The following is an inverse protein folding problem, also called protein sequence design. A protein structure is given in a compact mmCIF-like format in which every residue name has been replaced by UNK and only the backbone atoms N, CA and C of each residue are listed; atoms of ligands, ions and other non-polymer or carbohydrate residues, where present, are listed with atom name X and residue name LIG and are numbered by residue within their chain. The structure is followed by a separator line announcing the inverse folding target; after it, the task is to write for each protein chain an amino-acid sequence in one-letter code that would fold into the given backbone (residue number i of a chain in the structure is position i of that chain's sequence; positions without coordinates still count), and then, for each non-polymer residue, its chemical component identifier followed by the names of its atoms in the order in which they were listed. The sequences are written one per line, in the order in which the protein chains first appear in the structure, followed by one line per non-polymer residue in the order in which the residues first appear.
data_IF_955152810368
#
_entry.id   IF_955152810368
#
_cell.length_a   1.000
_cell.length_b   1.000
_cell.length_c   1.000
_cell.angle_alpha   90.00
_cell.angle_beta   90.00
_cell.angle_gamma   90.00
#
_symmetry.space_group_name_H-M   'P 1'
#
loop_
_entity.id
_entity.type
_entity.pdbx_description
1 polymer ?
#
# COMPACT_ATOMS: atom_id res chain seq x y z
N UNK A 1 18.71 -12.27 -4.24
CA UNK A 1 17.78 -12.74 -2.89
C UNK A 1 17.95 -12.72 -2.00
N UNK A 2 17.34 -11.37 -1.33
CA UNK A 2 17.87 -11.15 0.37
C UNK A 2 16.42 -12.78 0.80
N UNK A 3 17.31 -13.06 1.68
CA UNK A 3 16.63 -14.26 2.15
C UNK A 3 15.58 -13.39 3.30
N UNK A 4 14.29 -12.67 3.42
CA UNK A 4 13.64 -11.75 3.59
C UNK A 4 12.40 -11.30 2.93
N UNK A 5 10.84 -11.30 3.42
CA UNK A 5 9.46 -11.31 2.97
C UNK A 5 10.00 -9.96 1.96
N UNK A 6 9.14 -10.26 1.15
CA UNK A 6 8.88 -8.90 -0.07
C UNK A 6 7.92 -9.29 -0.58
N UNK A 7 7.07 -8.00 -0.33
CA UNK A 7 5.52 -7.70 -0.54
C UNK A 7 6.07 -6.65 -1.58
N UNK A 8 4.85 -6.51 -2.55
CA UNK A 8 4.84 -5.89 -3.77
C UNK A 8 3.54 -5.14 -4.22
N UNK A 9 3.21 -4.36 -4.93
CA UNK A 9 2.30 -4.06 -5.84
C UNK A 9 2.66 -4.11 -7.20
N UNK A 10 2.01 -4.21 -8.32
CA UNK A 10 2.37 -3.79 -9.74
C UNK A 10 2.04 -2.39 -9.82
N UNK A 11 2.83 -1.68 -11.01
CA UNK A 11 2.61 -0.41 -11.22
C UNK A 11 1.69 -0.01 -12.98
N UNK A 12 1.40 1.07 -13.35
CA UNK A 12 0.65 0.64 -14.42
C UNK A 12 1.83 0.82 -15.70
N UNK A 13 2.87 0.37 -15.79
CA UNK A 13 3.37 -0.17 -16.24
C UNK A 13 4.06 -1.46 -16.45
N UNK A 14 3.59 -2.40 -15.64
CA UNK A 14 3.82 -3.67 -15.04
C UNK A 14 3.10 -4.41 -16.54
N UNK A 15 4.31 -5.49 -17.21
CA UNK A 15 4.01 -6.25 -17.98
C UNK A 15 3.78 -7.97 -16.52
N UNK A 16 2.71 -8.31 -16.76
CA UNK A 16 2.16 -9.48 -16.47
C UNK A 16 3.56 -11.15 -16.52
N UNK A 17 4.10 -10.56 -17.34
CA UNK A 17 5.07 -11.74 -18.00
C UNK A 17 6.35 -10.57 -18.09
N UNK A 18 7.31 -10.59 -16.76
CA UNK A 18 8.50 -10.16 -17.60
C UNK A 18 9.28 -11.59 -18.82
N UNK A 19 9.33 -11.37 -19.55
CA UNK A 19 9.96 -12.30 -20.51
C UNK A 19 11.67 -12.20 -20.13
N UNK A 20 12.05 -13.06 -19.62
CA UNK A 20 13.51 -12.94 -19.07
C UNK A 20 14.10 -13.91 -20.60
N UNK A 21 15.49 -13.72 -20.90
CA UNK A 21 15.80 -14.17 -22.20
C UNK A 21 15.54 -15.65 -22.47
N UNK A 22 15.85 -16.56 -21.48
CA UNK A 22 14.88 -17.74 -21.52
C UNK A 22 13.89 -18.49 -21.18
N UNK A 23 12.60 -17.66 -22.58
CA UNK A 23 11.52 -17.93 -21.92
C UNK A 23 10.63 -18.57 -20.91
N UNK A 24 11.11 -18.07 -19.65
CA UNK A 24 10.21 -17.91 -18.22
C UNK A 24 9.12 -17.21 -18.16
N UNK A 25 8.02 -17.23 -18.29
CA UNK A 25 7.32 -16.39 -17.46
C UNK A 25 7.03 -16.02 -16.17
N UNK A 26 7.97 -15.28 -15.78
CA UNK A 26 7.77 -14.59 -14.43
C UNK A 26 6.73 -13.50 -14.31
N UNK A 27 5.45 -14.32 -13.55
CA UNK A 27 4.31 -13.04 -12.96
C UNK A 27 4.36 -12.60 -12.00
N UNK A 28 5.74 -12.83 -11.04
CA UNK A 28 5.83 -11.86 -10.03
C UNK A 28 7.41 -12.28 -9.76
N UNK A 29 7.99 -11.06 -8.93
CA UNK A 29 9.52 -11.49 -8.63
C UNK A 29 9.35 -12.59 -7.84
N UNK A 30 9.90 -13.65 -7.94
CA UNK A 30 10.57 -14.96 -7.60
C UNK A 30 10.14 -14.94 -5.55
N UNK A 31 9.13 -15.50 -4.82
CA UNK A 31 8.77 -15.72 -3.22
C UNK A 31 8.40 -14.46 -2.86
N UNK A 32 7.99 -13.15 -3.60
CA UNK A 32 7.28 -12.10 -3.49
C UNK A 32 5.99 -11.92 -3.93
N UNK A 33 5.42 -11.90 -2.27
CA UNK A 33 4.01 -11.51 -2.04
C UNK A 33 3.34 -10.12 -3.18
N UNK A 34 2.54 -10.34 -3.80
CA UNK A 34 1.36 -9.21 -4.59
C UNK A 34 0.47 -8.95 -3.37
N UNK A 35 0.52 -7.44 -2.89
CA UNK A 35 -0.60 -7.15 -1.67
C UNK A 35 -1.71 -6.45 -2.35
N UNK A 36 -2.20 -6.66 -3.62
CA UNK A 36 -2.89 -5.88 -4.33
C UNK A 36 -4.22 -6.62 -4.01
N UNK A 37 -4.84 -5.71 -3.32
CA UNK A 37 -6.67 -6.42 -2.75
C UNK A 37 -6.79 -7.33 -1.46
N UNK A 38 -5.36 -7.45 -0.96
CA UNK A 38 -4.90 -8.50 0.19
C UNK A 38 -4.25 -7.69 1.42
N UNK A 39 -4.78 -8.29 2.14
CA UNK A 39 -3.97 -7.51 3.58
C UNK A 39 -2.65 -9.17 4.01
N UNK A 40 -1.89 -8.52 4.62
CA UNK A 40 -0.86 -9.47 4.84
C UNK A 40 -0.02 -8.89 6.51
N UNK A 41 0.17 -9.77 7.78
CA UNK A 41 0.89 -9.52 8.40
C UNK A 41 2.43 -9.97 8.56
N UNK A 42 3.31 -9.52 8.96
CA UNK A 42 4.58 -9.86 9.45
C UNK A 42 4.88 -9.25 10.85
N UNK A 43 5.29 -10.20 11.55
CA UNK A 43 5.34 -10.32 13.11
C UNK A 43 4.87 -8.90 13.83
N UNK A 44 3.33 -9.01 12.99
CA UNK A 44 2.20 -7.92 13.96
C UNK A 44 2.54 -6.59 12.99
N UNK A 45 3.49 -6.59 11.66
CA UNK A 45 3.06 -5.29 11.23
C UNK A 45 1.93 -5.66 10.25
N UNK A 46 1.14 -4.75 9.88
CA UNK A 46 -0.19 -5.23 9.27
C UNK A 46 -0.50 -4.52 7.97
N UNK A 47 -0.12 -4.98 7.08
CA UNK A 47 -0.02 -4.45 5.40
C UNK A 47 -0.80 -4.54 4.70
N UNK A 48 -1.42 -3.73 3.77
CA UNK A 48 -2.39 -4.01 2.69
C UNK A 48 -1.91 -3.03 0.98
N UNK A 49 -2.09 -3.65 -0.12
CA UNK A 49 -2.10 -2.98 -0.99
C UNK A 49 -2.72 -2.29 -1.98
N UNK A 50 -2.68 -1.29 -3.28
CA UNK A 50 -3.77 -1.60 -3.76
C UNK A 50 -2.54 -0.79 -5.35
N UNK A 51 -2.82 -1.69 -6.12
CA UNK A 51 -1.55 -1.31 -7.93
C UNK A 51 -2.45 0.03 -8.79
N UNK A 52 -1.54 -0.63 -9.79
CA UNK A 52 -1.86 0.42 -10.98
C UNK A 52 -1.95 1.49 -10.86
N UNK A 53 -2.50 2.32 -12.00
CA UNK A 53 -3.10 3.87 -11.58
C UNK A 53 -4.30 4.34 -12.38
N UNK A 54 -4.33 5.50 -12.10
CA UNK A 54 -5.42 5.96 -12.83
C UNK A 54 -5.87 5.67 -14.37
N UNK A 55 -6.72 5.43 -14.98
CA UNK A 55 -6.59 5.06 -15.86
C UNK A 55 -6.73 6.10 -17.12
N UNK A 56 -5.69 6.77 -18.47
CA UNK A 56 -5.30 7.64 -19.32
C UNK A 56 -5.09 6.91 -20.20
N UNK A 57 -5.30 6.13 -20.62
CA UNK A 57 -5.06 5.44 -22.10
C UNK A 57 -6.14 4.54 -21.92
N UNK A 58 -6.25 3.31 -23.01
CA UNK A 58 -6.55 2.11 -23.39
C UNK A 58 -5.61 0.71 -23.28
N UNK A 59 -4.62 0.84 -22.13
CA UNK A 59 -4.06 0.14 -21.24
C UNK A 59 -5.00 -1.45 -20.76
N UNK A 60 -5.12 -2.49 -21.44
CA UNK A 60 -5.83 -3.46 -20.78
C UNK A 60 -5.87 -3.94 -19.32
N UNK A 61 -4.42 -3.31 -19.09
CA UNK A 61 -4.45 -3.61 -17.03
C UNK A 61 -3.60 -2.51 -16.75
N UNK A 62 -3.74 -2.65 -15.22
CA UNK A 62 -2.80 -2.19 -14.43
C UNK A 62 -3.00 -0.31 -14.35
N UNK A 63 -4.50 0.04 -14.75
CA UNK A 63 -4.95 1.29 -14.63
C UNK A 63 -6.81 1.16 -14.92
N UNK A 64 -6.94 1.71 -13.82
CA UNK A 64 -8.41 2.04 -13.04
C UNK A 64 -9.05 3.25 -13.36
N UNK A 65 -10.28 3.33 -13.39
CA UNK A 65 -11.07 4.54 -12.79
C UNK A 65 -11.09 4.57 -11.05
N UNK A 66 -11.51 5.83 -10.63
CA UNK A 66 -12.12 5.82 -9.16
C UNK A 66 -12.86 5.08 -8.57
N UNK A 67 -14.25 4.28 -9.30
CA UNK A 67 -14.56 3.25 -8.84
C UNK A 67 -14.31 2.09 -9.02
N UNK A 68 -13.54 1.49 -10.18
CA UNK A 68 -12.34 0.59 -9.88
C UNK A 68 -11.95 0.18 -8.49
N UNK A 69 -10.90 1.36 -8.52
CA UNK A 69 -10.42 1.21 -7.83
C UNK A 69 -10.92 1.34 -5.79
N UNK A 70 -12.17 1.50 -5.71
CA UNK A 70 -13.40 1.53 -5.01
C UNK A 70 -13.55 0.22 -5.00
N UNK A 71 -13.87 -0.67 -6.06
CA UNK A 71 -14.08 -2.14 -6.25
C UNK A 71 -12.96 -2.88 -5.45
N UNK A 72 -11.59 -2.33 -5.62
CA UNK A 72 -10.53 -3.01 -5.24
C UNK A 72 -10.28 -2.76 -3.53
N UNK A 73 -10.72 -1.62 -3.05
CA UNK A 73 -10.81 -1.49 -1.69
C UNK A 73 -11.79 -1.91 -1.40
N UNK A 74 -13.08 -2.52 -1.33
CA UNK A 74 -14.08 -3.45 -1.18
C UNK A 74 -13.42 -4.91 -0.71
N UNK A 75 -12.45 -5.30 -1.90
CA UNK A 75 -12.14 -6.54 -1.69
C UNK A 75 -11.07 -6.35 -0.24
N UNK A 76 -10.81 -5.36 -0.30
CA UNK A 76 -9.83 -5.21 1.09
C UNK A 76 -10.76 -5.54 2.65
N UNK A 77 -11.41 -4.95 2.53
CA UNK A 77 -13.00 -4.64 3.22
C UNK A 77 -12.75 -6.07 4.66
N UNK A 78 -12.93 -7.22 4.28
CA UNK A 78 -12.85 -8.31 4.82
C UNK A 78 -11.40 -8.82 5.71
N UNK A 79 -10.77 -8.51 5.22
CA UNK A 79 -9.30 -8.77 5.64
C UNK A 79 -9.20 -7.88 6.70
N UNK A 80 -9.58 -6.64 6.29
CA UNK A 80 -9.54 -5.31 7.06
C UNK A 80 -10.14 -5.45 8.61
N UNK A 81 -11.52 -5.85 8.33
CA UNK A 81 -12.28 -6.42 9.56
C UNK A 81 -11.58 -7.47 10.19
N UNK A 82 -11.22 -8.25 9.56
CA UNK A 82 -10.29 -9.33 10.57
C UNK A 82 -9.05 -8.67 10.91
N UNK A 83 -8.41 -7.93 10.57
CA UNK A 83 -7.34 -7.50 11.28
C UNK A 83 -7.73 -6.92 12.91
N UNK A 84 -9.14 -5.80 12.40
CA UNK A 84 -9.44 -5.18 13.67
C UNK A 84 -10.10 -5.84 14.67
N UNK A 85 -10.46 -6.68 14.35
CA UNK A 85 -11.15 -7.94 15.27
C UNK A 85 -10.04 -8.74 16.02
N UNK A 86 -8.60 -8.93 15.47
CA UNK A 86 -8.04 -9.56 16.19
C UNK A 86 -6.56 -8.33 16.91
N UNK A 87 -6.24 -7.88 16.22
CA UNK A 87 -5.17 -6.72 16.62
C UNK A 87 -6.04 -5.37 17.36
N UNK A 88 -6.94 -4.97 16.94
CA UNK A 88 -7.94 -3.78 17.48
C UNK A 88 -7.62 -2.76 16.34
N UNK A 89 -7.13 -3.04 15.41
CA UNK A 89 -6.43 -1.89 14.39
C UNK A 89 -7.28 -2.70 13.02
N UNK A 90 -6.72 -1.68 11.50
CA UNK A 90 -7.72 -2.19 10.63
C UNK A 90 -6.04 -2.36 9.61
N UNK A 91 -5.23 -1.82 9.90
CA UNK A 91 -4.02 -1.67 9.01
C UNK A 91 -2.62 -0.73 9.81
N UNK A 92 -1.48 -1.27 9.43
CA UNK A 92 -0.49 -0.16 9.49
C UNK A 92 -0.14 0.66 8.59
N UNK A 93 0.14 -0.14 7.31
CA UNK A 93 0.94 0.50 6.13
C UNK A 93 0.06 -0.04 4.66
N UNK A 94 -0.31 1.23 4.20
CA UNK A 94 -1.08 0.62 2.86
C UNK A 94 0.19 1.06 1.80
N UNK A 95 0.47 -0.30 1.07
CA UNK A 95 1.60 -0.02 0.02
C UNK A 95 0.53 0.61 -1.43
N UNK A 96 0.96 1.56 -2.03
CA UNK A 96 0.06 1.85 -3.70
C UNK A 96 1.35 2.17 -4.61
N UNK A 97 0.88 1.97 -6.08
CA UNK A 97 1.49 2.55 -6.84
C UNK A 97 1.50 4.02 -6.65
N UNK A 98 0.04 4.41 -7.24
CA UNK A 98 -0.16 5.67 -7.77
C UNK A 98 -0.30 6.75 -6.45
N UNK A 99 -0.26 7.71 -6.46
CA UNK A 99 -0.30 8.86 -5.21
C UNK A 99 -2.14 9.18 -4.89
N UNK A 100 -2.62 9.61 -3.64
CA UNK A 100 -3.75 9.91 -3.46
C UNK A 100 -3.74 11.44 -4.08
N UNK A 101 -5.15 11.59 -4.50
CA UNK A 101 -5.43 12.86 -5.34
C UNK A 101 -5.42 14.32 -4.52
N UNK A 102 -4.77 15.05 -4.91
CA UNK A 102 -4.33 15.89 -4.35
C UNK A 102 -3.05 16.24 -3.43
N UNK A 103 -2.37 14.92 -3.44
CA UNK A 103 -1.35 14.53 -2.62
C UNK A 103 -0.24 14.09 -3.30
N UNK A 104 0.59 15.01 -3.73
CA UNK A 104 2.02 14.29 -4.56
C UNK A 104 1.35 14.31 -6.10
N UNK A 105 0.78 14.10 -6.62
CA UNK A 105 -0.14 13.94 -8.16
C UNK A 105 0.27 14.97 -8.89
N UNK A 106 0.61 14.85 -9.74
CA UNK A 106 0.90 16.18 -11.28
C UNK A 106 -0.41 15.96 -12.08
N UNK A 107 -0.56 17.28 -12.57
CA UNK A 107 -1.10 17.92 -13.79
C UNK A 107 -1.34 16.77 -14.74
N UNK A 108 -0.85 16.29 -15.32
CA UNK A 108 -0.74 15.22 -16.70
C UNK A 108 -1.70 13.48 -15.84
N UNK A 109 -2.15 13.54 -17.18
CA UNK A 109 -3.27 12.43 -16.61
C UNK A 109 -2.84 11.36 -16.25
N UNK A 110 -1.85 10.96 -16.49
CA UNK A 110 -0.87 9.50 -16.33
C UNK A 110 -0.64 9.93 -14.45
N UNK A 111 -0.26 10.65 -14.09
CA UNK A 111 -0.10 10.79 -12.37
C UNK A 111 -0.72 11.71 -11.70
N UNK A 112 -2.10 11.79 -11.96
CA UNK A 112 -3.05 12.11 -11.42
C UNK A 112 -3.68 11.14 -10.44
N UNK A 113 -3.70 11.67 -9.11
CA UNK A 113 -3.60 10.28 -7.91
C UNK A 113 -5.26 10.21 -8.06
N UNK A 114 -5.68 8.64 -6.90
CA UNK A 114 -6.78 8.58 -6.71
C UNK A 114 -7.65 9.02 -5.42
N UNK A 115 -9.37 9.78 -6.11
CA UNK A 115 -9.71 10.68 -5.12
C UNK A 115 -10.39 9.51 -3.74
N UNK A 116 -10.16 7.68 -4.13
CA UNK A 116 -10.57 6.55 -3.20
C UNK A 116 -9.61 6.68 -2.19
N UNK A 117 -8.69 7.27 -2.45
CA UNK A 117 -7.56 6.70 -1.50
C UNK A 117 -7.77 8.36 -0.16
N UNK A 118 -8.07 8.97 -0.36
CA UNK A 118 -8.45 10.39 0.19
C UNK A 118 -9.97 10.00 1.55
N UNK A 119 -10.39 9.01 1.18
CA UNK A 119 -11.71 8.34 1.78
C UNK A 119 -10.98 7.17 2.15
N UNK A 120 -10.24 6.18 1.82
CA UNK A 120 -9.56 5.28 2.46
C UNK A 120 -8.75 5.78 3.42
N UNK A 121 -8.10 6.39 3.81
CA UNK A 121 -7.55 7.06 4.52
C UNK A 121 -8.20 7.96 5.66
N UNK A 122 -9.00 8.14 5.57
CA UNK A 122 -10.38 8.66 6.49
C UNK A 122 -10.98 7.65 7.39
N UNK A 123 -11.53 6.80 6.60
CA UNK A 123 -12.14 5.38 7.46
C UNK A 123 -11.05 4.38 7.94
N UNK A 124 -10.14 4.04 7.31
CA UNK A 124 -9.53 3.13 7.88
C UNK A 124 -7.65 3.62 8.68
N UNK A 125 -7.46 4.92 7.83
CA UNK A 125 -6.38 5.47 9.32
C UNK A 125 -5.00 4.70 9.15
N UNK A 126 -4.51 4.36 8.33
CA UNK A 126 -3.44 3.62 7.99
C UNK A 126 -2.37 4.60 8.69
N UNK A 127 -1.31 4.15 9.30
CA UNK A 127 -0.28 5.08 9.83
C UNK A 127 0.77 5.49 8.91
N UNK A 128 0.84 4.39 7.35
CA UNK A 128 1.41 5.32 6.41
C UNK A 128 0.73 4.92 4.96
N UNK A 129 1.09 5.67 4.08
CA UNK A 129 0.50 5.20 3.07
C UNK A 129 1.63 5.80 1.82
N UNK A 130 2.07 4.65 1.55
CA UNK A 130 3.58 4.74 0.75
C UNK A 130 3.25 4.10 -0.46
N UNK A 131 3.61 6.09 -1.00
CA UNK A 131 3.33 5.59 -3.04
C UNK A 131 4.91 5.45 -4.16
N UNK A 132 4.61 5.25 -5.07
CA UNK A 132 5.31 5.39 -5.91
C UNK A 132 4.91 6.25 -7.27
N UNK A 133 5.39 6.29 -8.44
CA UNK A 133 4.70 6.80 -9.65
C UNK A 133 5.26 7.86 -9.78
N UNK A 134 5.37 8.69 -8.83
CA UNK A 134 5.34 10.16 -8.90
C UNK A 134 7.36 10.06 -8.88
N UNK A 135 7.90 10.32 -10.19
CA UNK A 135 9.26 10.49 -10.03
C UNK A 135 10.29 11.77 -9.49
N UNK A 136 11.36 11.75 -9.15
CA UNK A 136 11.64 12.83 -7.66
C UNK A 136 12.73 13.35 -8.67
N UNK A 137 12.87 14.47 -9.50
CA UNK A 137 13.62 15.47 -10.26
C UNK A 137 14.71 16.46 -9.66
N UNK A 138 13.80 17.44 -8.12
CA UNK A 138 13.88 18.22 -7.70
C UNK A 138 14.05 18.09 -6.44
N UNK A 139 15.53 18.52 -5.82
CA UNK A 139 15.59 18.21 -4.08
C UNK A 139 14.45 19.22 -3.43
N UNK A 140 13.70 20.12 -3.75
CA UNK A 140 12.57 20.85 -3.08
C UNK A 140 11.39 20.18 -3.34
N UNK A 141 11.14 18.90 -4.22
CA UNK A 141 9.94 18.02 -3.81
C UNK A 141 9.31 17.98 -2.67
N UNK A 142 7.79 17.78 -2.41
CA UNK A 142 7.30 17.52 -1.21
C UNK A 142 7.17 16.12 -1.39
N UNK A 143 7.45 15.16 -0.63
CA UNK A 143 7.24 13.83 -0.79
C UNK A 143 6.74 13.17 0.58
N UNK A 144 6.19 13.74 1.39
CA UNK A 144 6.05 13.51 2.99
C UNK A 144 4.68 14.98 3.15
N UNK A 145 3.87 14.23 3.40
CA UNK A 145 2.59 14.52 3.61
C UNK A 145 1.97 14.05 4.71
N UNK A 146 1.31 14.96 5.89
CA UNK A 146 0.47 14.08 6.70
C UNK A 146 -1.03 14.77 6.07
N UNK A 147 -1.86 13.35 5.89
CA UNK A 147 -3.20 13.68 5.50
C UNK A 147 -4.45 13.21 7.18
N UNK A 148 -4.68 13.87 7.44
CA UNK A 148 -5.41 13.26 8.81
C UNK A 148 -4.42 12.35 9.62
N UNK A 149 -4.41 11.37 10.32
CA UNK A 149 -3.64 10.54 10.67
C UNK A 149 -2.74 9.58 9.96
N UNK A 150 -2.86 9.71 8.47
CA UNK A 150 -1.49 9.35 7.49
C UNK A 150 -0.48 9.65 7.69
N UNK A 151 0.45 9.68 7.51
CA UNK A 151 1.45 9.80 6.73
C UNK A 151 1.44 9.40 5.29
N UNK A 152 2.01 10.34 4.51
CA UNK A 152 1.43 9.80 2.79
C UNK A 152 3.34 10.17 2.43
N UNK A 153 3.74 9.36 1.90
CA UNK A 153 5.51 8.92 1.50
C UNK A 153 5.99 8.66 0.48
N UNK A 154 5.87 9.48 -0.19
CA UNK A 154 6.74 9.05 -1.81
C UNK A 154 8.00 8.75 -1.68
N UNK A 155 7.70 7.28 -1.95
CA UNK A 155 9.39 6.07 -1.72
C UNK A 155 10.26 5.96 -2.98
N UNK A 156 9.85 7.35 -3.88
CA UNK A 156 10.82 6.96 -5.41
C UNK A 156 11.95 7.36 -4.87
N UNK A 157 13.66 7.29 -5.08
CA UNK A 157 13.87 5.35 -6.05
C UNK A 157 13.93 4.28 -4.68
N UNK A 158 13.96 4.64 -3.82
CA UNK A 158 13.60 4.16 -2.28
C UNK A 158 13.66 4.52 -1.08
N UNK A 159 13.36 4.07 -0.29
CA UNK A 159 13.26 4.54 1.44
C UNK A 159 13.46 3.64 2.23
N UNK A 160 14.31 3.86 3.02
CA UNK A 160 14.49 2.81 4.53
C UNK A 160 13.50 3.83 5.00
N UNK A 161 12.40 3.04 5.89
CA UNK A 161 11.57 3.11 6.83
C UNK A 161 12.12 2.46 8.34
N UNK A 162 11.86 3.02 9.53
CA UNK A 162 12.02 2.39 11.25
C UNK A 162 10.43 2.31 11.50
N UNK A 163 9.89 1.05 11.17
CA UNK A 163 8.24 1.07 11.81
C UNK A 163 8.33 0.01 13.26
N UNK A 164 8.07 0.53 14.19
CA UNK A 164 7.67 -0.36 15.39
C UNK A 164 6.33 -0.46 15.27
N UNK A 165 6.29 -2.28 15.29
CA UNK A 165 5.12 -2.40 15.18
C UNK A 165 4.44 -2.29 16.41
N UNK A 166 2.80 -1.65 16.24
CA UNK A 166 2.21 -1.49 17.68
C UNK A 166 2.33 -2.88 18.42
N UNK A 167 2.46 -2.61 19.62
CA UNK A 167 2.98 -3.14 20.73
C UNK A 167 1.22 -3.34 21.28
N UNK A 168 0.92 -4.75 21.29
CA UNK A 168 -0.41 -5.11 22.00
C UNK A 168 -0.40 -4.26 22.99
N UNK A 169 -1.48 -4.16 23.66
CA UNK A 169 -1.85 -3.53 25.38
C UNK A 169 -1.33 -5.19 26.02
N UNK A 170 -0.57 -5.13 26.77
CA UNK A 170 -0.87 -5.78 27.48
C UNK A 170 -1.81 -7.00 27.48
N UNK A 171 -2.29 -8.24 27.89
CA UNK A 171 -3.35 -8.44 28.32
C UNK A 171 -3.17 -8.03 29.91
N UNK A 172 -3.98 -7.98 30.10
CA UNK A 172 -4.64 -6.94 31.51
C UNK A 172 -4.00 -8.46 32.68
N UNK A 173 -3.14 -8.18 33.62
CA UNK A 173 -2.75 -9.64 34.21
C UNK A 173 -3.89 -9.00 35.37
N UNK A 174 -5.36 -9.67 35.36
CA UNK A 174 -5.92 -10.21 36.56
C UNK A 174 -4.38 -10.54 37.39
N UNK A 175 -4.00 -9.47 38.47
CA UNK A 175 -3.76 -9.98 39.49
C UNK A 175 -5.10 -10.63 40.42
N UNK A 176 -4.97 -12.41 40.70
CA UNK A 176 -5.32 -12.60 42.06
C UNK A 176 -4.65 -12.01 42.85
N UNK A 177 -6.12 -11.53 43.97
CA UNK A 177 -5.42 -11.34 45.34
C UNK A 177 -5.38 -12.15 45.95
N UNK A 178 -3.96 -12.80 46.18
CA UNK A 178 -3.71 -13.86 46.76
C UNK A 178 -4.25 -13.47 48.78
N UNK A 179 -4.99 -14.61 48.97
CA UNK A 179 -4.66 -14.54 50.23
C UNK A 179 -4.35 -13.68 51.56
#
# INVERSE_FOLDING_TARGET
MLDRPCVFVFGNHAKEAEYWANNRTVSAPAGAFNLHARTYNHDGLLMAGLEGSIRYNSAPRFQYTDAEMWGNIARLIPGLLTNRLRYGRWLDVLVAHSPPRGIHDQPDRAHTGFASFLRFMQYFKPRYLLHGHIHIYRQDTITWTRYQETEVINVYPYRILEIEPFSQARPISVEDPAT
#
